data_IF_760871562491
#
_entry.id   IF_760871562491
#
_cell.length_a   1.000
_cell.length_b   1.000
_cell.length_c   1.000
_cell.angle_alpha   90.00
_cell.angle_beta   90.00
_cell.angle_gamma   90.00
#
_symmetry.space_group_name_H-M   'P 1'
#
loop_
_entity.id
_entity.type
_entity.pdbx_description
1 polymer ?
#
# COMPACT_ATOMS: atom_id res chain seq x y z
N UNK A 1 12.48 -34.84 14.58
CA UNK A 1 12.62 -33.34 14.78
C UNK A 1 11.41 -32.49 14.65
N UNK A 2 11.48 -31.75 15.47
CA UNK A 2 10.48 -30.75 15.41
C UNK A 2 11.63 -29.53 14.60
N UNK A 3 10.64 -28.90 13.75
CA UNK A 3 11.28 -27.84 12.91
C UNK A 3 10.45 -26.86 13.92
N UNK A 4 11.74 -26.08 14.22
CA UNK A 4 11.37 -24.79 15.28
C UNK A 4 10.62 -23.84 14.08
N UNK A 5 9.36 -23.99 14.37
CA UNK A 5 8.44 -22.67 13.85
C UNK A 5 9.20 -20.80 13.77
N UNK A 6 10.05 -20.49 13.09
CA UNK A 6 10.39 -19.33 13.49
C UNK A 6 9.33 -18.76 13.21
N UNK A 7 8.92 -17.84 14.59
CA UNK A 7 8.22 -16.95 14.22
C UNK A 7 8.30 -15.50 14.07
N UNK A 8 7.97 -15.30 12.67
CA UNK A 8 7.98 -13.57 11.97
C UNK A 8 7.53 -13.09 12.51
N UNK A 9 8.04 -11.61 12.31
CA UNK A 9 7.09 -10.82 13.58
C UNK A 9 6.06 -10.22 11.80
N UNK A 10 4.91 -9.25 12.80
CA UNK A 10 3.73 -8.69 11.96
C UNK A 10 4.35 -7.51 12.16
N UNK A 11 4.08 -6.76 10.71
CA UNK A 11 4.56 -5.25 10.19
C UNK A 11 2.95 -4.93 9.93
N UNK A 12 2.32 -3.69 10.36
CA UNK A 12 1.52 -3.02 10.24
C UNK A 12 1.50 -1.77 9.39
N UNK A 13 0.98 -1.79 8.09
CA UNK A 13 1.07 -0.62 7.68
C UNK A 13 -0.10 0.46 7.10
N UNK A 14 -0.16 1.71 6.58
CA UNK A 14 -1.25 2.08 5.49
C UNK A 14 -0.49 2.25 4.17
N UNK A 15 -0.84 2.05 2.87
CA UNK A 15 -0.46 2.59 1.38
C UNK A 15 -1.90 3.99 0.84
N UNK A 16 -1.14 4.70 1.03
CA UNK A 16 -2.04 6.11 0.17
C UNK A 16 -2.06 6.19 -1.22
N UNK A 17 -3.20 5.85 -1.39
CA UNK A 17 -3.77 5.86 -3.12
C UNK A 17 -4.23 7.51 -3.15
N UNK A 18 -3.19 8.39 -4.15
CA UNK A 18 -4.01 10.12 -4.25
C UNK A 18 -3.92 10.01 -5.65
N UNK A 19 -4.57 10.75 -5.88
CA UNK A 19 -4.99 11.20 -7.55
C UNK A 19 -4.91 12.50 -7.80
N UNK A 20 -4.41 12.56 -8.96
CA UNK A 20 -4.57 14.34 -9.55
C UNK A 20 -6.12 14.65 -10.33
N UNK A 21 -6.14 15.92 -10.37
CA UNK A 21 -7.52 16.24 -10.94
C UNK A 21 -8.26 15.15 -12.65
N UNK A 22 -6.72 14.32 -13.05
CA UNK A 22 -7.20 13.66 -14.26
C UNK A 22 -7.01 12.57 -13.69
N UNK A 23 -7.53 11.82 -12.76
CA UNK A 23 -7.42 10.54 -12.18
C UNK A 23 -5.99 9.68 -12.36
N UNK A 24 -5.31 10.24 -12.37
CA UNK A 24 -3.84 9.78 -12.45
C UNK A 24 -3.56 9.44 -10.91
N UNK A 25 -2.95 8.06 -10.55
CA UNK A 25 -2.51 7.64 -9.62
C UNK A 25 -1.11 8.30 -9.07
N UNK A 26 -0.69 8.91 -8.08
CA UNK A 26 0.79 9.01 -7.49
C UNK A 26 1.32 8.11 -7.31
N UNK A 27 2.54 7.51 -7.74
CA UNK A 27 3.26 6.67 -7.15
C UNK A 27 4.83 7.08 -6.99
N UNK A 28 5.22 6.42 -6.23
CA UNK A 28 7.21 6.70 -5.61
C UNK A 28 7.57 5.60 -6.06
N UNK A 29 8.53 5.98 -7.15
CA UNK A 29 9.87 5.16 -7.16
C UNK A 29 11.24 4.72 -5.92
N UNK A 30 10.92 3.73 -5.42
CA UNK A 30 11.72 3.14 -4.10
C UNK A 30 12.97 3.18 -4.68
N UNK A 31 13.21 4.72 -3.82
CA UNK A 31 14.89 4.49 -3.93
C UNK A 31 15.68 3.21 -2.74
N UNK A 32 15.01 2.61 -1.88
CA UNK A 32 15.75 2.31 -0.48
C UNK A 32 14.80 0.57 -1.37
N UNK A 33 15.93 0.07 -0.48
CA UNK A 33 15.22 -2.27 0.05
C UNK A 33 14.22 -1.79 0.88
N UNK A 34 13.25 -2.61 0.75
CA UNK A 34 12.92 -3.50 -0.28
C UNK A 34 12.21 -3.07 -1.44
N UNK A 35 12.47 -3.87 -2.68
CA UNK A 35 11.58 -3.38 -3.90
C UNK A 35 12.08 -1.98 -4.56
N UNK A 36 13.53 -2.03 -4.56
CA UNK A 36 14.38 -0.57 -5.02
C UNK A 36 14.17 -0.70 -6.38
N UNK A 37 13.45 0.45 -6.51
CA UNK A 37 13.38 0.67 -8.12
C UNK A 37 12.00 0.23 -8.75
N UNK A 38 11.14 -0.23 -8.22
CA UNK A 38 9.84 -0.53 -8.17
C UNK A 38 8.63 0.93 -7.72
N UNK A 39 7.89 0.90 -8.19
CA UNK A 39 6.99 1.62 -8.29
C UNK A 39 5.89 1.16 -7.26
N UNK A 40 5.52 1.92 -6.11
CA UNK A 40 3.99 1.66 -5.23
C UNK A 40 4.04 3.21 -5.01
N UNK A 41 2.68 3.34 -3.98
CA UNK A 41 1.83 3.89 -3.72
C UNK A 41 2.81 4.10 -2.31
N UNK A 42 2.69 5.19 -1.69
CA UNK A 42 3.88 5.97 -0.55
C UNK A 42 2.73 5.06 0.47
N UNK A 43 3.42 5.26 1.78
CA UNK A 43 2.76 5.41 3.11
C UNK A 43 3.97 4.60 4.35
N UNK A 44 3.00 4.62 5.37
CA UNK A 44 4.51 4.16 6.54
C UNK A 44 3.67 2.79 7.16
N UNK A 45 4.59 2.74 8.25
CA UNK A 45 4.40 1.83 9.37
C UNK A 45 3.98 2.79 10.33
N UNK A 46 2.74 2.05 10.98
CA UNK A 46 2.14 2.33 12.05
C UNK A 46 3.07 2.69 13.21
N UNK A 47 3.15 3.52 14.52
CA UNK A 47 4.00 3.80 15.23
C UNK A 47 3.07 3.10 16.23
N UNK A 48 3.46 1.61 16.44
CA UNK A 48 3.42 0.77 17.71
C UNK A 48 3.73 1.04 19.29
N UNK A 49 4.65 2.00 19.08
CA UNK A 49 5.02 2.47 20.44
C UNK A 49 3.34 3.42 21.37
N UNK A 50 3.36 4.31 20.61
CA UNK A 50 2.30 5.00 20.85
C UNK A 50 1.05 4.70 20.41
N UNK A 51 0.41 3.43 19.90
CA UNK A 51 -0.56 2.68 19.76
C UNK A 51 -1.36 3.44 18.58
N UNK A 52 -0.81 4.11 17.36
CA UNK A 52 -1.34 5.10 16.35
C UNK A 52 -2.27 3.87 15.53
N UNK A 53 -3.62 4.64 15.14
CA UNK A 53 -4.41 4.09 14.81
C UNK A 53 -3.78 4.22 13.20
N UNK A 54 -4.78 3.24 12.12
CA UNK A 54 -4.24 3.18 10.77
C UNK A 54 -5.16 4.83 10.30
N UNK A 55 -5.68 5.39 10.47
CA UNK A 55 -6.74 7.02 9.95
C UNK A 55 -4.94 8.04 10.71
N UNK A 56 -4.87 7.76 11.45
CA UNK A 56 -3.53 8.53 12.38
C UNK A 56 -2.14 8.20 11.50
N UNK A 57 -2.02 7.04 11.35
CA UNK A 57 -0.94 7.30 10.41
C UNK A 57 -1.09 7.53 9.15
N UNK A 58 -1.86 7.32 8.44
CA UNK A 58 -2.42 7.73 6.72
C UNK A 58 -2.33 9.40 7.18
N UNK A 59 -2.51 10.10 7.93
CA UNK A 59 -2.76 11.65 8.30
C UNK A 59 -1.11 11.76 7.80
N UNK A 60 -0.56 11.20 8.97
CA UNK A 60 0.95 11.82 9.25
C UNK A 60 1.91 11.71 8.48
N UNK A 61 1.68 10.21 7.65
CA UNK A 61 2.62 9.95 6.28
C UNK A 61 1.83 10.63 5.24
N UNK A 62 0.97 11.21 4.91
CA UNK A 62 0.32 12.08 3.66
C UNK A 62 1.44 13.54 4.15
N UNK A 63 1.34 14.03 5.75
CA UNK A 63 1.96 15.36 5.82
C UNK A 63 3.87 15.14 5.83
N UNK A 64 3.90 13.64 6.02
CA UNK A 64 5.65 13.56 6.15
C UNK A 64 6.25 13.32 4.52
N UNK A 65 5.17 12.74 4.12
CA UNK A 65 6.04 12.31 2.43
C UNK A 65 4.98 12.99 1.07
N UNK A 66 3.87 13.76 1.37
CA UNK A 66 3.48 14.43 0.14
C UNK A 66 3.40 15.84 1.03
N UNK A 67 3.65 16.61 1.85
CA UNK A 67 3.48 18.13 2.15
C UNK A 67 2.14 18.28 2.43
N UNK A 68 0.83 17.32 2.04
CA UNK A 68 -0.27 17.86 3.05
C UNK A 68 -0.81 17.15 3.83
N UNK A 69 -1.86 18.38 4.61
CA UNK A 69 -2.40 18.29 5.76
C UNK A 69 -3.79 17.65 4.91
N UNK A 70 -4.04 16.58 5.61
CA UNK A 70 -5.73 15.90 5.70
C UNK A 70 -5.86 15.65 7.26
N UNK A 71 -7.37 15.35 6.88
CA UNK A 71 -8.08 14.42 8.39
C UNK A 71 -8.46 13.18 7.64
N UNK A 72 -8.92 12.57 8.80
CA UNK A 72 -9.63 11.46 8.41
C UNK A 72 -10.97 11.19 7.48
N UNK A 73 -11.79 12.25 7.32
CA UNK A 73 -12.62 12.51 6.85
C UNK A 73 -12.60 12.39 5.13
N UNK A 74 -10.80 12.87 5.46
CA UNK A 74 -10.62 12.77 3.73
C UNK A 74 -10.08 11.70 3.09
N UNK A 75 -10.33 10.61 4.15
CA UNK A 75 -9.70 9.29 3.86
C UNK A 75 -11.07 8.16 3.30
N UNK A 76 -10.56 7.58 2.28
CA UNK A 76 -11.37 6.26 2.06
C UNK A 76 -10.81 4.99 2.30
N UNK A 77 -11.35 4.18 3.59
CA UNK A 77 -10.71 3.03 3.61
C UNK A 77 -11.51 1.95 2.25
N UNK A 78 -10.30 1.87 1.46
CA UNK A 78 -10.63 1.11 0.27
C UNK A 78 -10.52 -0.48 0.29
N UNK A 79 -9.61 -0.98 1.24
CA UNK A 79 -9.27 -2.23 1.11
C UNK A 79 -8.22 -2.60 2.75
N UNK A 80 -8.01 -4.21 3.55
CA UNK A 80 -7.43 -4.25 4.11
C UNK A 80 -7.11 -5.47 3.59
N UNK A 81 -5.74 -5.97 3.57
CA UNK A 81 -4.92 -7.30 2.40
C UNK A 81 -3.79 -7.37 3.68
N UNK A 82 -3.85 -8.38 4.10
CA UNK A 82 -2.74 -8.90 5.24
C UNK A 82 -2.14 -10.00 3.97
N UNK A 83 -0.64 -10.65 4.67
CA UNK A 83 0.29 -11.19 3.73
C UNK A 83 0.95 -12.14 4.43
N UNK A 84 0.96 -13.23 4.28
CA UNK A 84 1.57 -14.16 5.42
C UNK A 84 3.11 -14.46 4.63
N UNK A 85 4.17 -14.10 5.53
CA UNK A 85 5.20 -14.90 5.39
C UNK A 85 6.24 -14.15 3.67
N UNK A 86 5.61 -12.92 3.80
CA UNK A 86 6.04 -12.29 2.81
C UNK A 86 7.54 -12.23 2.90
N UNK A 87 8.59 -12.75 1.41
CA UNK A 87 9.78 -12.88 1.61
C UNK A 87 10.45 -13.64 2.49
N UNK A 88 9.67 -14.20 3.32
CA UNK A 88 9.93 -14.87 4.95
C UNK A 88 10.67 -14.53 5.77
N UNK A 89 10.32 -13.55 5.62
CA UNK A 89 10.91 -12.18 6.42
C UNK A 89 10.13 -11.50 7.59
N UNK A 90 8.69 -11.84 7.16
CA UNK A 90 7.60 -11.10 8.15
C UNK A 90 6.24 -11.33 7.49
N UNK A 91 5.23 -11.05 8.33
CA UNK A 91 3.63 -11.04 8.07
C UNK A 91 3.50 -9.48 7.78
N UNK A 92 2.32 -9.33 7.16
CA UNK A 92 2.20 -7.93 6.63
C UNK A 92 0.61 -7.95 6.73
N UNK A 93 -0.31 -6.55 7.55
CA UNK A 93 -1.38 -5.85 7.68
C UNK A 93 -1.23 -5.04 7.17
N UNK A 94 -2.19 -4.49 5.64
CA UNK A 94 -1.31 -3.10 5.31
C UNK A 94 -3.10 -2.76 5.06
N UNK A 95 -3.48 -1.36 5.22
CA UNK A 95 -4.76 -0.53 5.24
C UNK A 95 -4.40 0.00 3.97
N UNK A 96 -5.59 0.49 3.06
CA UNK A 96 -5.26 0.87 1.60
C UNK A 96 -6.67 2.13 2.05
N UNK A 97 -5.75 3.20 1.84
CA UNK A 97 -6.35 4.43 1.95
C UNK A 97 -6.40 5.30 0.25
N UNK A 98 -7.44 5.57 -0.04
CA UNK A 98 -7.87 6.72 -1.31
C UNK A 98 -7.73 7.81 -0.39
N UNK A 99 -7.20 8.84 -0.93
CA UNK A 99 -7.05 10.47 -0.59
C UNK A 99 -8.15 11.15 -1.31
N UNK A 100 -9.10 11.57 -0.85
CA UNK A 100 -10.50 12.33 -1.64
C UNK A 100 -10.10 12.84 -2.40
N UNK A 101 -9.23 14.44 -1.60
CA UNK A 101 -8.90 15.31 -2.34
C UNK A 101 -7.95 15.25 -3.29
N UNK A 102 -8.26 15.65 -4.57
CA UNK A 102 -7.09 15.57 -5.81
C UNK A 102 -5.82 16.71 -5.26
N UNK A 103 -4.63 15.67 -6.16
CA UNK A 103 -3.47 16.33 -5.74
C UNK A 103 -3.13 17.44 -7.07
N UNK A 104 -3.16 18.62 -6.83
CA UNK A 104 -2.52 19.58 -8.03
C UNK A 104 -1.41 19.63 -8.15
N UNK A 105 -0.60 19.47 -6.66
CA UNK A 105 0.90 19.66 -7.49
C UNK A 105 1.89 18.22 -6.59
N UNK A 106 2.71 17.93 -7.90
CA UNK A 106 3.67 16.34 -7.64
C UNK A 106 4.63 17.05 -6.43
N UNK A 107 4.29 16.24 -5.28
CA UNK A 107 5.81 16.28 -4.29
C UNK A 107 6.56 15.93 -4.31
N UNK A 108 7.67 16.61 -3.47
CA UNK A 108 9.06 16.79 -3.66
C UNK A 108 9.56 15.63 -3.28
N UNK A 109 10.67 15.38 -3.93
CA UNK A 109 11.63 13.75 -3.67
C UNK A 109 12.04 14.13 -2.59
N UNK A 110 12.44 12.60 -1.85
CA UNK A 110 12.73 12.62 -0.60
C UNK A 110 13.85 11.61 -0.72
N UNK A 111 14.53 11.38 0.62
CA UNK A 111 15.42 9.88 0.61
C UNK A 111 14.77 8.61 0.20
N UNK A 112 13.39 8.27 0.16
CA UNK A 112 12.70 7.35 -0.20
C UNK A 112 12.64 7.01 -1.58
N UNK A 113 12.51 8.09 -2.18
CA UNK A 113 12.70 8.13 -3.36
C UNK A 113 11.48 9.27 -4.75
N UNK A 114 11.48 9.47 -5.69
CA UNK A 114 10.72 10.34 -6.29
C UNK A 114 9.37 9.78 -6.51
N UNK A 115 8.29 11.15 -6.81
CA UNK A 115 7.23 10.76 -7.07
C UNK A 115 6.86 11.05 -8.48
N UNK A 116 5.60 10.26 -8.90
CA UNK A 116 5.63 10.55 -10.38
C UNK A 116 3.81 10.49 -10.51
N UNK A 117 2.83 10.58 -11.36
CA UNK A 117 1.61 10.58 -12.09
C UNK A 117 1.38 9.37 -13.33
N UNK A 118 0.28 8.77 -13.16
CA UNK A 118 0.47 7.56 -13.64
C UNK A 118 -0.87 7.15 -13.60
N UNK A 119 -1.45 6.73 -15.20
CA UNK A 119 -2.60 6.39 -15.56
C UNK A 119 -2.70 5.33 -15.54
N UNK A 120 -4.00 5.04 -15.02
CA UNK A 120 -4.21 3.11 -14.65
C UNK A 120 -3.64 2.46 -15.76
N UNK A 121 -3.71 2.88 -17.25
CA UNK A 121 -3.28 2.10 -18.31
C UNK A 121 -1.72 1.80 -18.44
N UNK A 122 -0.96 2.70 -17.43
CA UNK A 122 0.57 3.05 -17.34
C UNK A 122 1.11 1.78 -16.38
N UNK A 123 0.17 1.51 -15.31
CA UNK A 123 1.11 0.79 -14.65
C UNK A 123 1.28 -0.36 -14.85
N UNK A 124 0.35 -1.48 -15.96
CA UNK A 124 1.00 -2.11 -16.71
C UNK A 124 2.26 -2.86 -17.40
N UNK A 125 2.95 -1.47 -17.48
CA UNK A 125 3.84 -1.53 -17.81
C UNK A 125 5.03 -0.90 -16.75
N UNK A 126 4.79 -0.91 -15.64
CA UNK A 126 5.65 0.16 -14.37
C UNK A 126 6.27 -1.74 -13.57
N UNK A 127 7.34 -1.13 -13.27
CA UNK A 127 7.82 -2.05 -12.26
C UNK A 127 7.28 -2.36 -10.76
N UNK A 128 6.67 -3.36 -10.68
CA UNK A 128 5.72 -3.08 -9.46
C UNK A 128 6.02 -4.26 -8.13
N UNK A 129 5.12 -4.21 -7.50
CA UNK A 129 5.41 -5.52 -6.11
C UNK A 129 4.64 -6.60 -7.49
N UNK A 130 5.31 -7.87 -6.58
CA UNK A 130 4.49 -8.94 -7.31
C UNK A 130 2.66 -9.29 -6.92
N UNK A 131 2.84 -8.76 -5.64
CA UNK A 131 1.54 -9.00 -5.00
C UNK A 131 0.57 -7.91 -5.28
N UNK A 132 0.85 -6.67 -5.68
CA UNK A 132 0.35 -5.48 -6.38
C UNK A 132 -0.08 -6.05 -7.92
N UNK A 133 0.73 -5.95 -8.67
CA UNK A 133 0.64 -6.29 -10.01
C UNK A 133 -0.85 -7.67 -10.11
N UNK A 134 -0.25 -8.96 -8.93
CA UNK A 134 -1.46 -9.68 -9.30
C UNK A 134 -2.94 -9.79 -8.83
N UNK A 135 -3.02 -8.57 -7.87
CA UNK A 135 -3.74 -8.59 -7.05
C UNK A 135 -4.59 -7.15 -6.27
N UNK A 136 -3.26 -6.30 -5.90
CA UNK A 136 -3.62 -5.75 -5.30
C UNK A 136 -4.25 -4.37 -5.79
N UNK A 137 -4.36 -4.52 -7.20
CA UNK A 137 -3.96 -3.05 -7.57
C UNK A 137 -5.35 -3.63 -8.51
N UNK A 138 -5.72 -4.88 -9.46
CA UNK A 138 -6.91 -5.20 -9.63
C UNK A 138 -8.11 -4.80 -8.45
N UNK A 139 -7.85 -5.62 -7.34
CA UNK A 139 -8.95 -5.21 -6.48
C UNK A 139 -8.79 -4.10 -5.65
N UNK A 140 -8.31 -3.15 -5.93
CA UNK A 140 -8.16 -1.51 -5.55
C UNK A 140 -9.50 -0.71 -6.75
N UNK A 141 -8.91 -1.15 -8.12
CA UNK A 141 -9.53 -0.72 -8.87
C UNK A 141 -11.46 -1.09 -9.30
N UNK A 142 -11.59 -2.65 -8.72
CA UNK A 142 -12.73 -2.66 -8.77
C UNK A 142 -13.50 -2.02 -7.43
N UNK A 143 -12.90 -2.69 -6.51
CA UNK A 143 -13.92 -1.86 -5.09
C UNK A 143 -13.02 -0.28 -4.92
N UNK A 144 -13.20 0.60 -5.57
CA UNK A 144 -12.43 1.71 -5.50
C UNK A 144 -14.23 3.15 -5.51
N UNK A 145 -14.13 3.39 -4.29
CA UNK A 145 -15.34 3.77 -3.79
C UNK A 145 -16.33 2.59 -2.81
N UNK A 146 -15.79 1.50 -2.54
CA UNK A 146 -16.42 0.51 -2.12
C UNK A 146 -15.71 -0.23 -0.83
N UNK A 147 -15.62 -1.38 -0.69
CA UNK A 147 -14.27 -1.60 0.23
C UNK A 147 -14.04 -3.31 -0.09
N UNK A 148 -12.59 -3.63 0.03
CA UNK A 148 -12.38 -5.51 -0.07
C UNK A 148 -11.44 -5.68 1.39
N UNK A 149 -11.46 -7.13 1.51
CA UNK A 149 -10.68 -7.68 2.79
C UNK A 149 -10.23 -9.03 1.72
N UNK A 150 -8.70 -8.91 1.97
CA UNK A 150 -7.82 -9.98 0.95
C UNK A 150 -7.09 -10.65 1.95
N UNK A 151 -6.53 -11.75 1.83
CA UNK A 151 -5.60 -11.96 2.59
C UNK A 151 -4.56 -12.84 1.42
N UNK A 152 -3.36 -12.57 1.77
CA UNK A 152 -2.78 -13.34 0.56
C UNK A 152 -1.15 -14.35 1.10
N UNK A 153 -1.22 -15.63 0.57
CA UNK A 153 -0.52 -16.73 1.27
C UNK A 153 0.81 -16.80 0.48
N UNK A 154 2.17 -16.39 0.58
CA UNK A 154 3.26 -16.25 -0.12
C UNK A 154 4.32 -17.16 0.34
N UNK A 155 4.57 -17.94 -0.58
CA UNK A 155 5.40 -19.45 -0.36
C UNK A 155 6.67 -18.71 -0.95
N UNK A 156 7.39 -20.00 -0.33
CA UNK A 156 9.13 -20.02 -0.71
C UNK A 156 9.48 -19.90 -2.26
N UNK A 157 8.59 -20.62 -2.85
CA UNK A 157 8.84 -20.81 -4.71
C UNK A 157 8.52 -19.30 -4.94
N UNK A 158 7.91 -18.68 -4.65
CA UNK A 158 7.22 -17.49 -5.52
C UNK A 158 6.05 -17.59 -6.06
N UNK A 159 5.19 -18.99 -5.35
CA UNK A 159 3.48 -18.35 -5.88
C UNK A 159 3.05 -17.98 -4.48
N UNK A 160 1.92 -17.17 -4.96
CA UNK A 160 0.72 -16.77 -3.90
C UNK A 160 -0.53 -17.22 -4.36
N UNK A 161 -1.01 -17.59 -3.00
CA UNK A 161 -2.49 -17.89 -2.94
C UNK A 161 -3.16 -17.07 -2.42
N UNK A 162 -4.09 -16.65 -3.13
CA UNK A 162 -4.85 -15.20 -2.49
C UNK A 162 -7.12 -15.91 -1.70
N UNK A 163 -7.19 -15.32 -1.11
CA UNK A 163 -8.84 -15.37 -0.40
C UNK A 163 -9.28 -14.13 -0.81
N UNK A 164 -10.45 -13.68 -1.16
CA UNK A 164 -11.02 -12.57 -1.27
C UNK A 164 -11.75 -12.40 0.15
N UNK A 165 -11.70 -12.30 1.13
CA UNK A 165 -12.88 -12.45 2.45
C UNK A 165 -13.83 -11.62 2.61
N UNK A 166 -13.48 -10.34 1.73
CA UNK A 166 -14.68 -9.44 1.77
C UNK A 166 -14.72 -8.54 0.44
N UNK A 167 -16.37 -8.51 0.03
CA UNK A 167 -16.02 -7.60 -0.96
C UNK A 167 -17.55 -7.03 -1.54
N UNK A 168 -17.44 -5.20 -1.19
CA UNK A 168 -18.30 -4.42 -1.04
C UNK A 168 -18.61 -3.49 -2.21
N UNK A 169 -18.55 -3.42 -3.27
CA UNK A 169 -18.75 -2.46 -4.11
C UNK A 169 -19.51 -1.03 -4.46
#
# INVERSE_FOLDING_TARGET
MSQSMTHLPYKISTLLYAFNPQDEVLLLERALEPNRGDWSPCGGKLDTHTGESPYACACREAAEELGVRIVATDLHLTGIVSEHGYLGQAHWLMFLFEIKPRLTVLPAPHREGQFQFFSREALDRLRVPQTDREMIWPLFWEHRGGFFAAHCRAFPDGRHEWAIEESRK
#
